data_IF_051143915037
#
_entry.id   IF_051143915037
#
_cell.length_a   1.000
_cell.length_b   1.000
_cell.length_c   1.000
_cell.angle_alpha   90.00
_cell.angle_beta   90.00
_cell.angle_gamma   90.00
#
_symmetry.space_group_name_H-M   'P 1'
#
loop_
_entity.id
_entity.type
_entity.pdbx_description
1 polymer ?
#
# COMPACT_ATOMS: atom_id res chain seq x y z
N UNK A 1 6.07 -8.18 6.58
CA UNK A 1 5.18 -8.05 5.76
C UNK A 1 3.76 -8.92 6.26
N UNK A 2 4.26 -9.75 7.14
CA UNK A 2 3.18 -10.50 7.93
C UNK A 2 2.66 -9.95 9.18
N UNK A 3 3.47 -8.83 10.35
CA UNK A 3 3.25 -8.75 10.94
C UNK A 3 1.92 -8.48 12.03
N UNK A 4 0.97 -7.50 10.87
CA UNK A 4 -0.36 -7.13 10.89
C UNK A 4 -1.32 -8.18 10.79
N UNK A 5 -0.92 -9.43 10.11
CA UNK A 5 -1.57 -10.66 10.04
C UNK A 5 -1.27 -11.61 11.00
N UNK A 6 0.20 -11.46 11.66
CA UNK A 6 0.57 -12.90 12.56
C UNK A 6 -0.08 -11.95 14.24
N UNK A 7 -0.16 -10.77 14.29
CA UNK A 7 -1.20 -10.03 15.36
C UNK A 7 -2.62 -10.78 15.41
N UNK A 8 -3.14 -10.58 14.09
CA UNK A 8 -4.75 -10.91 14.07
C UNK A 8 -4.53 -12.33 13.86
N UNK A 9 -4.03 -12.86 13.45
CA UNK A 9 -3.96 -15.29 13.54
C UNK A 9 -3.43 -15.20 15.18
N UNK A 10 -2.59 -14.44 15.78
CA UNK A 10 -2.08 -15.03 16.93
C UNK A 10 -2.93 -14.77 18.01
N UNK A 11 -3.85 -13.81 17.90
CA UNK A 11 -4.58 -13.69 19.27
C UNK A 11 -5.58 -13.95 19.97
N UNK A 12 -6.38 -15.07 19.35
CA UNK A 12 -7.44 -15.52 19.51
C UNK A 12 -7.63 -17.41 18.49
N UNK A 13 -6.68 -18.26 19.57
CA UNK A 13 -7.09 -19.81 19.25
C UNK A 13 -8.20 -20.55 19.54
N UNK A 14 -9.41 -19.89 20.09
CA UNK A 14 -10.60 -20.00 20.45
C UNK A 14 -11.69 -19.00 20.50
N UNK A 15 -11.62 -18.76 18.77
CA UNK A 15 -13.49 -18.00 18.42
C UNK A 15 -13.38 -18.31 17.15
N UNK A 16 -14.63 -18.33 16.31
CA UNK A 16 -15.02 -18.28 15.31
C UNK A 16 -15.11 -17.03 14.82
N UNK A 17 -13.86 -16.48 14.01
CA UNK A 17 -13.56 -15.16 13.10
C UNK A 17 -14.40 -15.32 12.13
N UNK A 18 -15.75 -14.75 12.35
CA UNK A 18 -16.48 -14.04 11.34
C UNK A 18 -15.86 -12.48 10.86
N UNK A 19 -14.75 -12.63 9.80
CA UNK A 19 -14.34 -11.49 9.04
C UNK A 19 -15.72 -10.70 7.87
N UNK A 20 -16.30 -9.77 8.66
CA UNK A 20 -17.11 -9.03 7.88
C UNK A 20 -16.31 -8.68 6.54
N UNK A 21 -17.82 -8.71 5.22
CA UNK A 21 -17.35 -8.74 4.15
C UNK A 21 -16.89 -6.78 4.20
N UNK A 22 -17.06 -6.27 5.32
CA UNK A 22 -16.49 -4.58 5.07
C UNK A 22 -14.56 -4.97 5.41
N UNK A 23 -14.09 -5.85 6.65
CA UNK A 23 -12.88 -6.30 6.93
C UNK A 23 -12.20 -6.71 5.70
N UNK A 24 -12.58 -7.64 4.70
CA UNK A 24 -11.81 -8.32 3.75
C UNK A 24 -11.59 -7.33 2.71
N UNK A 25 -12.66 -5.94 2.42
CA UNK A 25 -12.64 -4.89 1.58
C UNK A 25 -11.40 -3.93 1.82
N UNK A 26 -11.22 -3.83 3.23
CA UNK A 26 -10.43 -2.75 3.79
C UNK A 26 -9.02 -3.88 4.16
N UNK A 27 -8.93 -5.21 3.71
CA UNK A 27 -7.45 -6.00 4.05
C UNK A 27 -7.23 -5.81 2.45
N UNK A 28 -7.80 -6.26 1.66
CA UNK A 28 -7.31 -5.97 0.15
C UNK A 28 -7.15 -4.52 -0.75
N UNK A 29 -8.09 -3.99 0.18
CA UNK A 29 -7.36 -2.18 -0.25
C UNK A 29 -6.30 -2.01 0.12
N UNK A 30 -6.26 -2.01 1.54
CA UNK A 30 -4.43 -1.88 2.17
C UNK A 30 -3.33 -2.72 1.49
N UNK A 31 -3.84 -3.94 0.87
CA UNK A 31 -2.52 -4.76 0.40
C UNK A 31 -2.59 -4.32 -1.18
N UNK A 32 -3.40 -3.95 -1.61
CA UNK A 32 -3.42 -3.04 -3.17
C UNK A 32 -2.58 -1.85 -2.77
N UNK A 33 -2.84 -1.13 -2.02
CA UNK A 33 -2.45 0.18 -1.66
C UNK A 33 -0.67 -0.28 -2.00
N UNK A 34 -0.47 -0.98 -1.20
CA UNK A 34 1.59 -1.34 -0.62
C UNK A 34 1.94 -1.96 -1.92
N UNK A 35 1.27 -2.75 -2.45
CA UNK A 35 1.56 -3.45 -3.69
C UNK A 35 1.74 -2.61 -5.03
N UNK A 36 1.16 -1.10 -5.06
CA UNK A 36 1.03 0.17 -5.83
C UNK A 36 2.40 0.97 -5.37
N UNK A 37 2.45 0.77 -4.00
CA UNK A 37 3.41 1.24 -3.72
C UNK A 37 4.89 0.65 -3.66
N UNK A 38 5.28 -0.46 -3.84
CA UNK A 38 6.20 -0.79 -4.35
C UNK A 38 6.45 -1.22 -5.75
N UNK A 39 5.54 -0.94 -7.12
CA UNK A 39 5.94 -0.64 -8.42
C UNK A 39 6.35 0.81 -8.51
N UNK A 40 5.65 1.88 -7.98
CA UNK A 40 6.16 3.38 -7.66
C UNK A 40 8.16 3.19 -7.31
N UNK A 41 8.11 2.50 -6.60
CA UNK A 41 10.22 1.99 -6.53
C UNK A 41 10.22 1.73 -7.48
N UNK A 42 9.52 0.69 -8.18
CA UNK A 42 10.21 -0.30 -9.24
C UNK A 42 10.43 0.74 -10.50
N UNK A 43 9.27 1.86 -10.50
CA UNK A 43 9.65 2.22 -11.81
C UNK A 43 10.44 3.66 -11.43
N UNK A 44 10.71 3.81 -10.20
CA UNK A 44 11.86 5.25 -9.76
C UNK A 44 13.56 4.22 -9.94
N UNK A 45 13.26 3.25 -9.63
CA UNK A 45 15.16 1.93 -9.79
C UNK A 45 15.19 2.39 -10.95
N UNK A 46 13.97 2.34 -12.12
CA UNK A 46 14.45 2.21 -13.26
C UNK A 46 14.45 3.18 -14.19
N UNK A 47 13.96 4.23 -13.75
CA UNK A 47 14.17 6.01 -14.37
C UNK A 47 15.41 6.11 -13.43
N UNK A 48 16.27 6.04 -12.43
CA UNK A 48 17.20 5.97 -12.00
C UNK A 48 18.61 6.05 -12.87
N UNK A 49 18.29 4.55 -12.94
CA UNK A 49 19.47 3.84 -13.71
C UNK A 49 19.83 4.38 -15.27
N UNK A 50 18.30 4.95 -15.72
CA UNK A 50 18.55 5.51 -17.06
C UNK A 50 19.35 6.75 -16.77
N UNK A 51 18.55 7.80 -15.57
CA UNK A 51 19.38 8.62 -15.04
C UNK A 51 21.15 9.11 -14.94
N UNK A 52 21.31 7.68 -14.45
CA UNK A 52 22.95 7.27 -13.99
C UNK A 52 23.53 7.30 -15.65
N UNK A 53 23.02 6.63 -16.80
CA UNK A 53 23.65 6.23 -17.75
C UNK A 53 23.81 7.45 -18.35
N UNK A 54 22.72 8.53 -18.29
CA UNK A 54 22.80 9.72 -18.66
C UNK A 54 23.65 10.58 -18.06
N UNK A 55 23.77 10.30 -16.97
CA UNK A 55 25.16 11.33 -16.05
C UNK A 55 26.39 11.23 -16.36
N UNK A 56 26.66 9.26 -16.63
CA UNK A 56 27.81 9.01 -17.24
C UNK A 56 28.17 9.34 -18.84
N UNK A 57 27.09 9.87 -19.35
CA UNK A 57 27.58 10.67 -21.26
C UNK A 57 27.87 12.10 -20.48
N UNK A 58 27.44 12.70 -19.96
CA UNK A 58 27.59 14.10 -19.53
C UNK A 58 29.27 13.92 -19.13
N UNK A 59 29.54 13.24 -18.29
CA UNK A 59 30.82 13.05 -17.60
C UNK A 59 31.99 12.84 -18.66
N UNK A 60 31.67 11.85 -19.55
CA UNK A 60 32.78 11.60 -20.78
C UNK A 60 32.66 12.62 -21.31
N UNK A 61 31.47 13.67 -21.44
CA UNK A 61 31.63 14.86 -22.62
C UNK A 61 32.84 16.30 -21.92
N UNK A 62 32.40 16.20 -20.41
CA UNK A 62 33.23 16.77 -19.43
C UNK A 62 35.00 16.91 -19.72
N UNK A 63 35.06 15.67 -19.88
CA UNK A 63 36.70 14.48 -20.13
C UNK A 63 36.84 15.68 -21.39
N UNK A 64 36.58 15.32 -22.56
CA UNK A 64 36.43 15.26 -24.03
C UNK A 64 36.76 16.90 -24.13
N UNK A 65 36.01 18.12 -23.61
CA UNK A 65 35.96 18.91 -23.45
C UNK A 65 37.31 19.95 -22.52
N UNK A 66 37.70 19.46 -21.58
CA UNK A 66 38.43 19.74 -20.39
C UNK A 66 39.75 19.24 -21.23
N UNK A 67 40.05 17.90 -22.46
CA UNK A 67 41.18 17.53 -23.30
C UNK A 67 41.34 18.38 -24.30
N UNK A 68 40.29 18.85 -24.72
CA UNK A 68 40.13 19.69 -26.35
C UNK A 68 40.83 20.84 -25.73
N UNK A 69 41.00 21.29 -24.17
CA UNK A 69 41.04 22.74 -23.75
C UNK A 69 42.04 23.06 -23.60
N UNK A 70 42.99 21.85 -23.37
CA UNK A 70 44.64 21.07 -22.85
C UNK A 70 45.03 21.38 -23.94
N UNK A 71 44.93 21.13 -25.12
CA UNK A 71 44.99 21.27 -26.50
C UNK A 71 45.13 22.23 -27.06
N UNK A 72 44.10 23.24 -26.93
CA UNK A 72 44.10 24.15 -27.83
C UNK A 72 45.52 25.44 -26.44
N UNK A 73 46.02 25.17 -25.45
CA UNK A 73 46.55 26.19 -24.45
C UNK A 73 48.15 25.19 -25.03
N UNK A 74 47.86 23.97 -25.23
CA UNK A 74 49.61 23.66 -25.80
C UNK A 74 49.85 23.98 -26.71
N UNK A 75 48.99 24.31 -27.56
CA UNK A 75 49.33 24.87 -29.27
C UNK A 75 50.20 26.76 -29.19
N UNK A 76 51.35 26.55 -29.03
CA UNK A 76 51.90 28.05 -28.89
C UNK A 76 52.34 28.26 -30.14
N UNK A 77 51.79 29.74 -30.24
CA UNK A 77 52.24 30.12 -31.82
C UNK A 77 54.17 30.21 -31.36
N UNK A 78 54.65 29.80 -32.63
CA UNK A 78 55.71 30.16 -33.51
C UNK A 78 56.40 28.99 -32.82
N UNK A 79 56.18 27.53 -32.70
CA UNK A 79 57.05 26.46 -32.30
C UNK A 79 57.30 25.51 -33.82
N UNK A 80 58.52 24.10 -33.68
CA UNK A 80 58.36 23.31 -34.62
C UNK A 80 57.21 22.99 -35.34
N UNK A 81 57.19 22.84 -36.30
CA UNK A 81 55.45 22.33 -37.28
C UNK A 81 55.98 20.32 -36.57
N UNK A 82 56.12 19.54 -36.49
CA UNK A 82 56.54 18.64 -36.06
C UNK A 82 56.05 18.25 -34.53
N UNK A 83 56.28 19.36 -33.72
CA UNK A 83 56.03 19.19 -32.69
C UNK A 83 54.70 19.52 -32.19
N UNK A 84 54.00 20.39 -32.86
CA UNK A 84 53.13 20.98 -33.11
C UNK A 84 51.50 19.95 -33.47
N UNK A 85 52.21 18.99 -34.63
CA UNK A 85 51.85 17.85 -34.72
C UNK A 85 51.29 16.59 -33.92
N UNK A 86 52.79 16.17 -33.28
CA UNK A 86 52.50 15.31 -31.90
C UNK A 86 51.71 16.00 -31.05
N UNK A 87 51.79 17.05 -30.94
CA UNK A 87 50.96 17.94 -29.80
C UNK A 87 49.41 17.37 -29.81
N UNK A 88 49.20 18.24 -31.34
CA UNK A 88 47.47 17.85 -31.97
C UNK A 88 46.81 16.14 -31.96
N UNK A 89 48.09 15.66 -32.22
CA UNK A 89 48.12 13.85 -32.38
C UNK A 89 47.40 13.24 -30.65
N UNK A 90 48.73 13.38 -30.29
CA UNK A 90 48.29 12.98 -28.12
C UNK A 90 47.02 14.01 -27.86
N UNK A 91 46.73 14.54 -28.31
CA UNK A 91 45.52 15.91 -27.75
C UNK A 91 44.43 15.02 -27.89
N UNK A 92 44.70 14.67 -29.59
CA UNK A 92 43.18 14.12 -30.34
C UNK A 92 43.25 13.13 -29.55
N UNK A 93 43.80 12.00 -29.11
CA UNK A 93 43.31 10.97 -28.00
C UNK A 93 42.85 10.88 -27.27
N UNK A 94 42.60 11.89 -26.20
CA UNK A 94 42.38 11.85 -25.05
C UNK A 94 40.65 12.13 -25.01
N UNK A 95 39.98 12.75 -25.96
CA UNK A 95 38.63 13.09 -26.73
C UNK A 95 38.29 11.57 -26.81
N UNK A 96 38.82 10.98 -27.79
CA UNK A 96 38.70 9.71 -28.17
C UNK A 96 38.13 8.80 -26.99
N UNK A 97 39.21 8.72 -25.91
CA UNK A 97 38.68 8.24 -24.71
C UNK A 97 37.78 8.29 -24.11
N UNK A 98 37.19 9.87 -23.69
CA UNK A 98 36.08 10.17 -22.96
C UNK A 98 34.78 9.63 -23.73
N UNK A 99 35.29 9.47 -24.75
CA UNK A 99 33.68 9.08 -26.01
C UNK A 99 33.28 8.06 -25.38
N UNK A 100 34.79 6.93 -25.38
CA UNK A 100 34.14 5.54 -24.85
C UNK A 100 33.39 5.58 -23.56
N UNK A 101 34.23 6.43 -22.54
CA UNK A 101 33.55 6.18 -20.83
C UNK A 101 32.12 6.28 -21.18
N UNK A 102 31.86 8.08 -22.31
CA UNK A 102 30.66 8.39 -22.25
C UNK A 102 29.76 7.12 -23.21
N UNK A 103 29.78 6.57 -24.50
CA UNK A 103 29.07 5.44 -24.33
C UNK A 103 29.11 4.41 -23.64
N UNK A 104 30.11 4.05 -23.11
CA UNK A 104 29.85 2.64 -22.06
C UNK A 104 28.82 2.95 -21.12
N UNK A 105 29.28 4.13 -20.17
CA UNK A 105 28.18 4.66 -19.25
C UNK A 105 26.32 4.62 -19.98
N UNK A 106 26.25 5.25 -20.80
CA UNK A 106 25.12 5.20 -21.86
C UNK A 106 24.32 3.71 -22.00
N UNK A 107 25.18 2.62 -22.69
CA UNK A 107 24.89 1.20 -22.88
C UNK A 107 24.64 0.78 -21.79
N UNK A 108 25.33 0.83 -20.52
CA UNK A 108 25.21 0.39 -18.94
C UNK A 108 23.81 0.77 -18.47
N UNK A 109 23.72 1.94 -18.53
CA UNK A 109 22.04 2.66 -17.75
C UNK A 109 21.03 2.14 -19.16
N UNK A 110 20.93 1.75 -19.90
CA UNK A 110 20.00 1.38 -20.87
C UNK A 110 20.38 -0.25 -20.89
N UNK A 111 21.43 -0.82 -20.97
CA UNK A 111 21.12 -2.07 -20.63
C UNK A 111 20.68 -2.59 -19.47
N UNK A 112 20.48 -1.99 -17.93
CA UNK A 112 20.35 -1.86 -16.89
C UNK A 112 18.96 -1.82 -16.40
N UNK A 113 18.42 -0.50 -17.38
CA UNK A 113 16.77 0.13 -17.26
C UNK A 113 16.12 -1.45 -18.09
N UNK A 114 16.61 -1.67 -18.76
CA UNK A 114 15.94 -2.91 -20.12
C UNK A 114 15.96 -4.07 -18.94
N UNK A 115 16.71 -4.55 -17.94
CA UNK A 115 16.57 -5.89 -16.99
C UNK A 115 15.92 -5.54 -15.96
N UNK A 116 15.98 -4.38 -15.06
CA UNK A 116 14.68 -3.95 -14.66
C UNK A 116 13.37 -3.84 -14.42
N UNK A 117 13.16 -3.35 -16.01
CA UNK A 117 11.56 -2.81 -16.90
C UNK A 117 11.49 -4.81 -16.72
N UNK A 118 12.13 -5.32 -17.34
CA UNK A 118 11.86 -6.38 -17.29
C UNK A 118 11.40 -7.25 -16.33
N UNK A 119 12.06 -7.04 -15.17
CA UNK A 119 11.61 -7.50 -13.49
C UNK A 119 10.47 -7.21 -13.03
N UNK A 120 10.24 -5.58 -13.48
CA UNK A 120 9.34 -5.40 -13.33
C UNK A 120 8.26 -5.84 -13.77
N UNK A 121 8.16 -6.13 -15.28
CA UNK A 121 6.82 -6.85 -15.52
C UNK A 121 6.37 -8.22 -14.91
N UNK A 122 7.80 -8.90 -15.00
CA UNK A 122 7.63 -9.86 -14.08
C UNK A 122 7.28 -10.31 -12.50
N UNK A 123 7.39 -8.56 -11.85
CA UNK A 123 7.06 -8.81 -10.69
C UNK A 123 5.25 -8.49 -10.76
N UNK A 124 4.82 -7.38 -11.72
CA UNK A 124 4.00 -7.18 -11.78
C UNK A 124 2.80 -8.05 -11.85
N UNK A 125 3.02 -8.56 -12.57
CA UNK A 125 2.07 -9.84 -13.09
C UNK A 125 2.03 -11.21 -11.93
N UNK A 126 3.09 -11.38 -10.69
CA UNK A 126 3.11 -12.27 -10.27
C UNK A 126 2.23 -11.67 -9.11
N UNK A 127 2.46 -10.31 -8.85
CA UNK A 127 1.78 -9.26 -7.95
C UNK A 127 0.18 -9.43 -7.92
N UNK A 128 -0.38 -9.27 -9.53
CA UNK A 128 -1.93 -9.32 -10.17
C UNK A 128 -2.00 -10.68 -9.63
N UNK A 129 -1.34 -11.83 -9.81
CA UNK A 129 -1.94 -12.94 -9.53
C UNK A 129 -1.74 -13.26 -8.10
N UNK A 130 -1.06 -12.93 -7.30
CA UNK A 130 -1.11 -12.84 -5.52
C UNK A 130 -2.59 -12.30 -5.43
N UNK A 131 -2.58 -11.19 -5.82
CA UNK A 131 -3.97 -9.91 -5.19
C UNK A 131 -5.03 -11.29 -5.30
N UNK A 132 -5.38 -11.45 -6.67
CA UNK A 132 -6.45 -12.43 -7.11
C UNK A 132 -7.35 -13.60 -6.39
N UNK A 133 -5.64 -14.29 -6.30
CA UNK A 133 -5.70 -15.65 -5.70
C UNK A 133 -5.93 -15.36 -3.83
N UNK A 134 -5.36 -14.39 -3.16
CA UNK A 134 -6.25 -13.72 -2.29
C UNK A 134 -6.88 -13.08 -2.19
N UNK A 135 -7.56 -12.75 -2.70
CA UNK A 135 -9.69 -12.38 -3.11
C UNK A 135 -10.28 -13.52 -3.22
N UNK A 136 -9.45 -14.30 -3.80
CA UNK A 136 -10.82 -15.82 -3.80
C UNK A 136 -10.64 -16.47 -2.60
N UNK A 137 -9.68 -16.76 -2.21
CA UNK A 137 -9.52 -17.11 -0.61
C UNK A 137 -9.93 -16.35 0.52
N UNK A 138 -9.93 -15.00 0.19
CA UNK A 138 -11.04 -14.51 1.20
C UNK A 138 -12.07 -14.27 1.11
N UNK A 139 -12.95 -14.51 -0.38
CA UNK A 139 -14.03 -14.92 -0.27
C UNK A 139 -14.62 -15.86 -0.36
N UNK A 140 -13.84 -17.12 -0.63
CA UNK A 140 -14.04 -18.46 0.23
C UNK A 140 -14.42 -18.63 1.63
N UNK A 141 -13.55 -17.98 2.06
CA UNK A 141 -13.62 -17.45 3.54
C UNK A 141 -14.58 -17.55 4.66
N UNK A 142 -15.11 -16.17 3.58
CA UNK A 142 -16.39 -15.36 3.76
C UNK A 142 -17.25 -15.93 3.60
N UNK A 143 -17.50 -17.10 2.59
CA UNK A 143 -18.36 -17.68 2.24
C UNK A 143 -19.24 -18.84 2.91
N UNK A 144 -17.52 -18.91 3.20
CA UNK A 144 -18.11 -20.33 4.46
C UNK A 144 -18.85 -20.05 5.85
N UNK A 145 -18.38 -18.96 6.14
CA UNK A 145 -18.82 -18.40 7.36
C UNK A 145 -20.23 -17.65 7.28
N UNK A 146 -20.41 -17.40 6.57
CA UNK A 146 -22.05 -16.69 5.82
C UNK A 146 -22.45 -17.85 5.64
N UNK A 147 -22.09 -19.52 5.92
CA UNK A 147 -23.28 -20.37 5.71
C UNK A 147 -22.88 -21.50 6.49
N UNK A 148 -22.26 -20.84 7.45
CA UNK A 148 -22.93 -21.32 9.07
C UNK A 148 -24.32 -20.70 8.74
N UNK A 149 -25.28 -21.38 9.16
CA UNK A 149 -26.79 -20.76 8.92
C UNK A 149 -26.43 -19.65 10.19
N UNK A 150 -26.92 -18.31 9.50
CA UNK A 150 -27.74 -18.18 10.49
C UNK A 150 -29.41 -18.69 10.85
N UNK A 151 -29.83 -19.84 10.94
CA UNK A 151 -30.43 -20.45 11.28
C UNK A 151 -30.99 -19.70 11.93
N UNK A 152 -32.53 -19.15 11.67
CA UNK A 152 -34.02 -18.90 12.32
C UNK A 152 -34.38 -17.98 11.32
N UNK A 153 -34.03 -17.20 10.16
CA UNK A 153 -34.78 -16.23 9.38
C UNK A 153 -35.02 -16.69 8.07
N UNK A 154 -33.96 -16.22 7.16
CA UNK A 154 -34.12 -16.23 5.71
C UNK A 154 -34.34 -18.01 5.00
N UNK A 155 -34.12 -18.72 5.59
CA UNK A 155 -33.76 -20.33 5.14
C UNK A 155 -35.44 -20.79 6.00
N UNK A 156 -35.99 -20.08 6.76
CA UNK A 156 -37.33 -20.41 7.44
C UNK A 156 -38.44 -20.01 6.84
N UNK A 157 -38.24 -18.63 6.15
CA UNK A 157 -38.95 -17.75 5.41
C UNK A 157 -39.63 -18.59 4.07
N UNK A 158 -38.09 -19.13 3.34
CA UNK A 158 -38.12 -19.68 1.93
C UNK A 158 -38.66 -21.02 2.06
N UNK A 159 -38.29 -22.06 3.30
CA UNK A 159 -39.21 -23.25 3.58
C UNK A 159 -40.77 -22.54 4.09
N UNK A 160 -41.29 -21.80 4.45
CA UNK A 160 -42.54 -21.72 5.07
C UNK A 160 -43.48 -21.36 3.29
N UNK A 161 -42.58 -20.22 2.86
CA UNK A 161 -43.16 -19.82 1.40
C UNK A 161 -43.36 -21.62 0.44
N UNK A 162 -42.46 -22.21 0.68
CA UNK A 162 -42.33 -23.46 -0.18
C UNK A 162 -43.49 -24.33 0.32
N UNK A 163 -43.64 -24.64 1.49
CA UNK A 163 -44.82 -25.21 2.16
C UNK A 163 -46.28 -24.90 1.67
N UNK A 164 -46.15 -23.76 1.66
CA UNK A 164 -47.56 -22.44 1.31
C UNK A 164 -47.94 -22.90 0.33
N UNK A 165 -47.07 -22.62 -0.83
CA UNK A 165 -47.06 -23.26 -2.53
C UNK A 165 -47.44 -24.76 -2.34
N UNK A 166 -46.97 -25.74 -2.24
CA UNK A 166 -47.29 -27.04 -1.79
C UNK A 166 -48.74 -27.61 -1.44
N UNK A 167 -48.90 -26.30 -0.33
CA UNK A 167 -50.40 -26.60 0.25
C UNK A 167 -51.64 -25.81 -0.74
N UNK A 168 -51.13 -24.75 -1.19
CA UNK A 168 -52.32 -24.49 -2.22
C UNK A 168 -52.06 -25.16 -3.96
N UNK A 169 -50.76 -25.60 -4.45
CA UNK A 169 -50.91 -26.83 -5.56
C UNK A 169 -51.93 -28.22 -5.19
N UNK A 170 -51.64 -28.77 -4.41
CA UNK A 170 -52.07 -30.00 -3.60
C UNK A 170 -53.83 -29.81 -3.75
N UNK A 171 -54.82 -28.73 -3.95
CA UNK A 171 -55.94 -28.94 -4.11
C UNK A 171 -56.96 -29.22 -2.89
N UNK A 172 -56.90 -28.31 -1.73
CA UNK A 172 -57.89 -28.74 -1.18
C UNK A 172 -58.33 -29.06 0.53
N UNK A 173 -57.02 -28.59 1.10
CA UNK A 173 -57.62 -28.96 2.80
C UNK A 173 -57.33 -27.61 3.25
N UNK A 174 -58.63 -27.20 3.61
CA UNK A 174 -58.85 -26.03 4.41
C UNK A 174 -57.69 -25.58 5.71
N UNK A 175 -57.69 -27.32 6.22
CA UNK A 175 -56.73 -27.42 7.63
C UNK A 175 -55.37 -27.29 6.98
N UNK A 176 -54.81 -27.63 6.19
CA UNK A 176 -53.37 -27.55 5.42
C UNK A 176 -53.11 -25.96 5.48
N UNK A 177 -54.04 -25.55 4.10
CA UNK A 177 -53.68 -23.95 4.14
C UNK A 177 -53.66 -22.97 5.22
N UNK A 178 -54.40 -23.50 6.27
CA UNK A 178 -54.53 -22.44 7.54
C UNK A 178 -53.01 -22.89 8.56
N UNK A 179 -52.97 -24.46 8.13
CA UNK A 179 -51.05 -24.58 8.85
C UNK A 179 -49.98 -23.72 8.20
N UNK A 180 -50.18 -23.95 7.11
CA UNK A 180 -49.25 -22.78 5.99
C UNK A 180 -49.22 -21.45 6.42
N UNK A 181 -50.33 -20.98 6.45
CA UNK A 181 -50.71 -19.86 6.75
C UNK A 181 -49.85 -19.27 8.25
N UNK A 182 -50.34 -20.17 9.23
CA UNK A 182 -49.77 -20.21 10.28
C UNK A 182 -48.04 -19.85 10.54
N UNK A 183 -47.33 -20.73 9.60
CA UNK A 183 -45.73 -21.60 9.63
C UNK A 183 -45.33 -19.90 8.84
N UNK A 184 -46.23 -19.32 7.79
CA UNK A 184 -45.71 -18.44 7.28
C UNK A 184 -45.71 -17.18 8.24
N UNK A 185 -46.84 -16.71 8.89
CA UNK A 185 -46.74 -15.45 9.58
C UNK A 185 -46.30 -15.85 10.53
N UNK A 186 -45.85 -16.79 11.58
CA UNK A 186 -44.52 -16.92 12.25
C UNK A 186 -43.10 -16.62 12.11
N UNK A 187 -42.77 -16.81 10.67
CA UNK A 187 -41.70 -16.74 9.95
C UNK A 187 -41.23 -14.93 9.64
N UNK A 188 -42.57 -14.64 9.18
CA UNK A 188 -42.47 -12.97 9.00
C UNK A 188 -42.31 -12.25 10.04
N UNK A 189 -43.26 -12.61 11.35
CA UNK A 189 -42.65 -12.28 12.59
C UNK A 189 -41.34 -12.48 13.44
N UNK A 190 -40.15 -13.21 12.84
CA UNK A 190 -39.24 -13.67 13.14
C UNK A 190 -38.54 -12.61 11.82
N UNK A 191 -38.99 -12.74 11.01
CA UNK A 191 -37.78 -11.85 10.11
C UNK A 191 -38.34 -10.26 10.40
N UNK A 192 -39.59 -9.76 10.87
CA UNK A 192 -39.70 -8.29 11.96
C UNK A 192 -39.08 -8.14 12.78
N UNK A 193 -38.86 -9.09 13.41
CA UNK A 193 -38.29 -9.04 14.83
C UNK A 193 -36.79 -8.67 14.40
N UNK A 194 -36.56 -9.73 13.77
CA UNK A 194 -34.99 -9.45 13.18
C UNK A 194 -34.29 -8.48 12.48
N UNK A 195 -35.37 -7.83 11.49
CA UNK A 195 -34.95 -6.54 11.07
C UNK A 195 -35.09 -5.56 11.78
N UNK A 196 -35.84 -5.58 13.28
CA UNK A 196 -36.27 -4.66 14.24
C UNK A 196 -34.66 -4.41 14.94
N UNK A 197 -34.56 -5.92 15.22
CA UNK A 197 -32.92 -5.72 15.71
C UNK A 197 -31.87 -5.21 15.12
N UNK A 198 -31.69 -5.61 13.71
CA UNK A 198 -30.83 -4.92 13.08
C UNK A 198 -30.45 -3.26 12.64
N UNK A 199 -31.75 -2.38 12.49
CA UNK A 199 -32.56 -1.66 12.72
C UNK A 199 -31.84 -0.79 13.83
N UNK A 200 -31.90 -1.51 15.01
CA UNK A 200 -31.51 -0.49 16.36
C UNK A 200 -30.03 -1.08 16.12
N UNK A 201 -29.55 -1.68 16.06
CA UNK A 201 -28.16 -1.67 15.95
C UNK A 201 -27.09 -1.38 14.96
N UNK A 202 -27.98 -0.66 13.69
CA UNK A 202 -27.47 0.33 13.05
C UNK A 202 -27.73 2.15 13.95
N UNK A 203 -28.57 2.19 13.92
CA UNK A 203 -28.94 3.04 14.96
C UNK A 203 -27.85 3.58 16.30
N UNK A 204 -27.36 2.41 16.95
CA UNK A 204 -26.46 2.53 18.23
C UNK A 204 -24.99 2.87 17.61
N UNK A 205 -24.87 1.80 16.39
CA UNK A 205 -23.51 1.97 15.35
C UNK A 205 -23.07 3.47 14.84
N UNK A 206 -24.40 4.35 14.62
CA UNK A 206 -24.56 5.72 13.64
C UNK A 206 -24.64 6.74 14.58
N UNK A 207 -24.80 6.38 16.07
CA UNK A 207 -24.93 6.92 17.38
C UNK A 207 -23.42 6.91 17.59
N UNK A 208 -22.66 6.08 17.72
CA UNK A 208 -21.61 5.49 18.61
C UNK A 208 -20.44 5.95 17.51
N UNK A 209 -20.64 6.34 16.18
CA UNK A 209 -19.94 6.33 15.33
C UNK A 209 -19.47 7.85 15.52
N UNK A 210 -20.68 8.68 15.81
CA UNK A 210 -20.64 10.23 15.72
C UNK A 210 -20.18 10.94 16.96
N UNK A 211 -20.36 9.95 18.10
CA UNK A 211 -19.94 10.50 19.51
C UNK A 211 -17.89 10.34 19.31
N UNK A 212 -17.74 8.94 18.68
CA UNK A 212 -15.93 8.87 17.99
C UNK A 212 -15.24 9.60 17.39
N UNK A 213 -15.97 10.45 15.89
CA UNK A 213 -15.42 11.37 15.70
C UNK A 213 -15.78 12.39 15.96
N UNK A 214 -16.43 12.98 17.10
CA UNK A 214 -16.17 13.96 17.97
C UNK A 214 -15.52 14.05 19.19
N UNK A 215 -14.89 12.46 19.38
CA UNK A 215 -13.68 12.59 20.32
C UNK A 215 -12.47 12.54 19.40
N UNK A 216 -12.26 11.97 18.89
CA UNK A 216 -10.90 12.21 17.26
C UNK A 216 -10.91 13.70 17.04
N UNK A 217 -12.17 14.67 17.38
CA UNK A 217 -11.56 15.88 16.56
C UNK A 217 -11.32 16.65 18.13
N UNK A 218 -11.81 16.31 19.24
CA UNK A 218 -11.52 16.97 20.27
C UNK A 218 -10.20 16.39 20.98
N UNK A 219 -9.44 15.09 20.33
CA UNK A 219 -8.17 14.71 20.56
C UNK A 219 -7.16 15.77 19.69
N UNK A 220 -7.48 15.73 18.00
CA UNK A 220 -7.11 16.34 17.45
C UNK A 220 -6.69 17.81 17.46
N UNK A 221 -7.67 18.97 18.55
CA UNK A 221 -7.93 20.05 18.82
C UNK A 221 -7.02 19.73 19.56
N UNK A 222 -6.90 18.94 20.93
CA UNK A 222 -5.39 18.91 22.00
C UNK A 222 -4.24 19.06 21.11
N UNK A 223 -3.88 17.84 20.19
CA UNK A 223 -2.65 17.47 19.29
C UNK A 223 -2.34 19.25 18.89
N UNK A 224 -3.43 19.87 18.02
CA UNK A 224 -3.21 21.04 17.32
C UNK A 224 -2.77 22.10 18.30
N UNK A 225 -3.23 22.11 19.64
CA UNK A 225 -3.25 23.10 20.54
C UNK A 225 -1.86 22.86 21.48
N UNK A 226 -1.33 21.92 21.49
CA UNK A 226 -0.23 21.70 22.32
C UNK A 226 0.93 22.40 21.14
N UNK A 227 1.61 23.42 21.72
CA UNK A 227 2.70 23.97 20.78
C UNK A 227 4.01 22.76 21.88
N UNK A 228 4.93 22.77 20.73
CA UNK A 228 6.31 21.95 20.83
C UNK A 228 6.78 22.75 22.16
N UNK A 229 6.10 22.37 23.36
CA UNK A 229 7.52 22.49 24.88
C UNK A 229 8.52 21.95 24.95
N UNK A 230 9.10 21.70 24.03
CA UNK A 230 10.35 20.47 24.25
C UNK A 230 11.55 21.62 23.67
N UNK A 231 11.82 22.96 23.34
CA UNK A 231 12.94 23.31 23.32
C UNK A 231 13.48 24.24 24.25
N UNK A 232 12.90 24.42 25.49
CA UNK A 232 13.82 25.59 26.35
C UNK A 232 13.70 24.63 27.78
N UNK A 233 14.77 23.55 27.84
CA UNK A 233 15.42 22.85 29.39
C UNK A 233 16.72 22.58 29.26
N UNK A 234 17.44 23.21 28.57
CA UNK A 234 19.05 22.86 28.83
C UNK A 234 19.19 24.12 28.39
N UNK A 235 20.23 24.42 29.81
CA UNK A 235 20.57 26.03 29.78
C UNK A 235 20.74 26.88 31.12
N UNK A 236 21.11 26.25 31.84
CA UNK A 236 21.34 26.73 32.88
C UNK A 236 21.69 26.06 34.52
N UNK A 237 22.65 25.54 34.89
CA UNK A 237 23.48 25.53 36.07
C UNK A 237 24.94 25.12 36.36
N UNK A 238 25.95 26.21 36.68
CA UNK A 238 26.87 26.07 36.15
C UNK A 238 27.39 26.20 38.20
N UNK A 239 27.74 24.98 38.33
CA UNK A 239 27.94 24.92 39.45
C UNK A 239 29.47 25.86 39.65
N UNK A 240 29.63 26.73 40.97
CA UNK A 240 29.91 27.32 41.99
C UNK A 240 29.53 27.13 43.28
N UNK A 241 29.70 26.40 44.13
CA UNK A 241 31.33 26.44 44.98
C UNK A 241 31.52 27.48 46.20
N UNK A 242 30.77 27.77 46.76
CA UNK A 242 31.52 27.81 48.37
C UNK A 242 30.92 27.97 49.95
N UNK A 243 31.33 27.11 50.97
CA UNK A 243 31.64 27.55 52.41
C UNK A 243 30.82 28.10 52.83
N UNK A 244 29.89 28.07 54.11
CA UNK A 244 30.12 26.87 55.23
C UNK A 244 29.48 26.91 56.59
N UNK A 245 29.06 26.10 56.89
CA UNK A 245 27.98 26.50 58.53
C UNK A 245 28.91 26.62 59.75
N UNK A 246 27.99 27.62 60.20
CA UNK A 246 28.02 28.15 61.92
C UNK A 246 29.24 27.29 62.45
N UNK A 247 29.54 28.73 63.46
CA UNK A 247 29.94 28.99 64.59
C UNK A 247 29.80 30.72 65.22
#
# INVERSE_FOLDING_TARGET
>A
LLAPMAAILGGERSGRMTISQQTMRHLLDSIATRLDEARDISRYMTGLVVFLGLLGTFWGLIETVGSVGKVIDGLKVGGDASALFDTLKEGLAAPLGGMGISFSSSLFGLAGSLILGFLDLQSSQAQNRFYTDLEDWLASTVREYSTEPAAGAGGDLQKAIERLRSAMEEGGSNRGTTLAMANLAEAIQGLVAHMRTEQQMIREWADGQGEQNRDIKKLLERLARQPREIERGEGHDTKAVDSSPLA
#
